data_IF_241068662785
#
_entry.id   IF_241068662785
#
_cell.length_a   1.000
_cell.length_b   1.000
_cell.length_c   1.000
_cell.angle_alpha   90.00
_cell.angle_beta   90.00
_cell.angle_gamma   90.00
#
_symmetry.space_group_name_H-M   'P 1'
#
loop_
_entity.id
_entity.type
_entity.pdbx_description
1 polymer ?
#
# COMPACT_ATOMS: atom_id res chain seq x y z
N UNK A 1 -24.58 4.82 -6.66
CA UNK A 1 -24.46 3.86 -7.20
C UNK A 1 -25.20 2.39 -6.71
N UNK A 2 -25.81 1.73 -7.60
CA UNK A 2 -26.29 0.51 -6.68
C UNK A 2 -25.18 -0.77 -6.66
N UNK A 3 -25.38 -1.64 -5.57
CA UNK A 3 -24.54 -2.35 -5.50
C UNK A 3 -24.12 -2.98 -4.21
N UNK A 4 -23.60 -3.73 -3.69
CA UNK A 4 -22.96 -4.45 -2.35
C UNK A 4 -21.80 -4.52 -1.96
N UNK A 5 -21.13 -3.96 -0.87
CA UNK A 5 -19.69 -4.54 -0.84
C UNK A 5 -20.04 -5.87 0.40
N UNK A 6 -19.10 -6.61 0.73
CA UNK A 6 -19.12 -7.84 2.16
C UNK A 6 -17.71 -7.59 2.16
N UNK A 7 -17.32 -7.60 3.44
CA UNK A 7 -16.23 -7.74 3.73
C UNK A 7 -16.19 -8.99 5.30
N UNK A 8 -15.58 -9.94 4.74
CA UNK A 8 -15.33 -11.24 5.45
C UNK A 8 -17.03 -12.07 5.76
N UNK A 9 -18.19 -11.46 4.76
CA UNK A 9 -19.33 -12.19 4.75
C UNK A 9 -20.38 -10.63 5.19
N UNK A 10 -19.48 -9.72 6.40
CA UNK A 10 -20.22 -8.56 7.52
C UNK A 10 -19.96 -7.17 6.42
N UNK A 11 -21.31 -6.35 6.70
CA UNK A 11 -21.32 -5.44 6.00
C UNK A 11 -20.58 -4.04 6.39
N UNK A 12 -19.63 -3.69 5.81
CA UNK A 12 -18.50 -2.40 5.59
C UNK A 12 -18.49 -1.54 7.11
N UNK A 13 -20.01 -1.03 7.67
CA UNK A 13 -19.71 -0.33 9.46
C UNK A 13 -19.36 -1.38 10.40
N UNK A 14 -19.53 -2.97 10.13
CA UNK A 14 -19.24 -3.87 11.09
C UNK A 14 -17.63 -4.44 10.61
N UNK A 15 -17.18 -4.49 9.90
CA UNK A 15 -16.10 -4.66 9.45
C UNK A 15 -14.88 -3.26 9.39
N UNK A 16 -15.62 -2.18 9.57
CA UNK A 16 -14.05 -1.21 9.65
C UNK A 16 -13.33 -1.26 10.45
N UNK A 17 -13.35 -1.79 11.85
CA UNK A 17 -11.94 -2.26 12.86
C UNK A 17 -11.14 -3.09 12.39
N UNK A 18 -11.46 -4.21 11.07
CA UNK A 18 -11.01 -5.15 10.59
C UNK A 18 -9.74 -4.12 9.45
N UNK A 19 -9.95 -3.11 9.24
CA UNK A 19 -9.49 -2.27 7.92
C UNK A 19 -8.68 -1.05 8.45
N UNK A 20 -7.61 -1.38 7.86
CA UNK A 20 -6.46 -0.19 8.22
C UNK A 20 -6.50 0.80 6.84
N UNK A 21 -6.56 2.12 6.82
CA UNK A 21 -6.76 2.75 5.41
C UNK A 21 -5.21 3.75 5.75
N UNK A 22 -4.41 3.99 4.71
CA UNK A 22 -3.43 4.64 4.54
C UNK A 22 -3.56 5.63 3.23
N UNK A 23 -3.91 6.69 3.43
CA UNK A 23 -4.54 7.91 2.43
C UNK A 23 -3.28 7.87 2.12
N UNK A 24 -3.39 8.56 0.57
CA UNK A 24 -2.25 9.17 -0.16
C UNK A 24 -1.68 10.61 0.88
N UNK A 25 -0.38 11.13 0.66
CA UNK A 25 0.13 12.06 1.40
C UNK A 25 -0.18 13.13 1.39
N UNK A 26 -0.51 13.69 0.03
CA UNK A 26 -1.37 14.94 -0.12
C UNK A 26 -2.59 15.32 0.80
N UNK A 27 -3.35 14.61 1.42
CA UNK A 27 -4.64 14.79 1.80
C UNK A 27 -4.34 14.75 3.51
N UNK A 28 -3.02 14.88 3.68
CA UNK A 28 -2.56 15.16 5.05
C UNK A 28 -2.14 16.15 5.77
N UNK A 29 -2.56 16.97 6.84
CA UNK A 29 -1.72 18.26 7.39
C UNK A 29 -1.27 18.11 8.16
N UNK A 30 0.21 17.94 7.88
CA UNK A 30 1.63 17.38 8.67
C UNK A 30 1.92 18.82 9.69
N UNK A 31 1.28 19.76 9.89
CA UNK A 31 1.21 21.29 10.65
C UNK A 31 1.71 20.64 12.48
N UNK A 32 1.00 19.83 12.42
CA UNK A 32 1.51 19.06 13.75
C UNK A 32 2.75 18.66 14.63
N UNK A 33 3.09 18.85 15.45
CA UNK A 33 4.95 18.36 15.95
C UNK A 33 4.63 16.96 16.68
N UNK A 34 4.31 15.89 16.11
CA UNK A 34 3.82 14.49 16.32
C UNK A 34 5.29 13.75 16.00
N UNK A 35 5.88 12.97 17.01
CA UNK A 35 7.05 11.93 16.88
C UNK A 35 6.05 10.73 16.05
N UNK A 36 6.84 10.10 15.47
CA UNK A 36 6.55 8.43 14.75
C UNK A 36 5.77 7.71 16.17
N UNK A 37 6.35 7.58 17.14
CA UNK A 37 5.77 7.02 18.39
C UNK A 37 4.21 7.44 18.61
N UNK A 38 3.80 8.91 18.59
CA UNK A 38 3.13 8.85 18.71
C UNK A 38 1.73 8.86 17.17
N UNK A 39 2.58 8.80 16.34
CA UNK A 39 1.35 8.60 15.41
C UNK A 39 1.40 7.29 15.29
N UNK A 40 1.93 6.45 15.64
CA UNK A 40 1.87 5.21 15.37
C UNK A 40 0.76 4.65 16.51
N UNK A 41 0.82 5.27 18.04
CA UNK A 41 -0.01 4.85 18.89
C UNK A 41 -1.59 5.55 18.72
N UNK A 42 -2.06 6.43 17.94
CA UNK A 42 -3.13 6.44 17.04
C UNK A 42 -3.81 4.97 16.90
N UNK A 43 -3.04 4.07 16.62
CA UNK A 43 -3.58 2.83 15.97
C UNK A 43 -4.57 2.10 17.24
N UNK A 44 -3.98 2.42 18.49
CA UNK A 44 -4.82 2.28 19.66
C UNK A 44 -6.19 2.81 19.90
N UNK A 45 -6.08 3.69 19.24
CA UNK A 45 -7.52 4.43 19.56
C UNK A 45 -8.66 3.66 19.12
N UNK A 46 -9.83 3.49 19.68
CA UNK A 46 -10.69 2.88 19.29
C UNK A 46 -10.96 1.35 19.66
N UNK A 47 -9.40 1.14 20.38
CA UNK A 47 -9.40 -0.23 21.07
C UNK A 47 -10.47 0.13 22.15
N UNK A 48 -11.04 -1.12 22.89
CA UNK A 48 -11.48 -0.88 24.34
C UNK A 48 -10.23 -1.46 24.99
N UNK A 49 -9.47 -0.41 25.65
CA UNK A 49 -8.20 -0.26 26.35
C UNK A 49 -8.39 0.53 27.46
N UNK A 50 -8.58 -0.14 28.40
CA UNK A 50 -8.59 0.61 30.02
C UNK A 50 -7.67 1.07 30.27
N UNK A 51 -6.44 0.57 29.54
CA UNK A 51 -5.22 1.67 29.84
C UNK A 51 -4.43 1.88 28.60
N UNK A 52 -4.44 2.81 27.67
CA UNK A 52 -3.51 3.16 26.10
C UNK A 52 -1.98 2.77 26.45
N UNK A 53 -1.68 3.05 28.00
CA UNK A 53 -0.60 3.05 28.18
C UNK A 53 0.34 1.46 29.03
N UNK A 54 -0.51 1.01 29.16
CA UNK A 54 -0.01 -0.36 28.98
C UNK A 54 1.35 -1.15 28.51
N UNK A 55 1.73 -1.93 29.29
CA UNK A 55 3.07 -2.59 28.79
C UNK A 55 2.64 -3.28 27.46
N UNK A 56 1.93 -4.32 27.00
CA UNK A 56 1.20 -4.63 26.17
C UNK A 56 1.18 -4.05 25.02
N UNK A 57 0.27 -2.79 25.43
CA UNK A 57 0.33 -1.12 23.96
C UNK A 57 1.38 -0.89 23.76
N UNK A 58 2.22 -0.71 24.46
CA UNK A 58 3.61 -0.04 24.24
C UNK A 58 4.60 -0.87 23.45
N UNK A 59 4.72 -2.11 23.79
CA UNK A 59 5.41 -3.56 23.00
C UNK A 59 4.32 -3.41 21.71
N UNK A 60 3.31 -3.79 21.14
CA UNK A 60 2.69 -3.45 20.21
C UNK A 60 2.74 -2.60 19.25
N UNK A 61 3.21 -1.04 19.83
CA UNK A 61 3.65 0.17 19.10
C UNK A 61 5.08 0.07 18.81
N UNK A 62 5.98 -0.64 19.20
CA UNK A 62 7.03 -0.66 19.18
C UNK A 62 7.47 -1.83 18.22
N UNK A 63 6.95 -3.04 18.10
CA UNK A 63 7.03 -4.08 17.63
C UNK A 63 6.33 -3.90 15.94
N UNK A 64 5.58 -2.92 15.78
CA UNK A 64 4.85 -2.50 14.58
C UNK A 64 5.98 -1.17 14.14
N UNK A 65 6.70 -0.28 14.88
CA UNK A 65 7.81 0.43 14.19
C UNK A 65 8.83 -0.13 13.95
N UNK A 66 9.19 -1.25 14.82
CA UNK A 66 10.07 -2.32 14.23
C UNK A 66 10.10 -2.70 12.92
N UNK A 67 8.76 -3.28 12.72
CA UNK A 67 8.70 -4.27 11.54
C UNK A 67 8.40 -3.37 10.28
N UNK A 68 8.15 -2.15 10.26
CA UNK A 68 8.41 -1.41 9.13
C UNK A 68 9.96 -0.48 8.52
N UNK A 69 11.01 -1.10 10.30
CA UNK A 69 12.22 -0.61 9.68
C UNK A 69 11.90 0.80 10.37
N UNK A 70 11.37 1.59 11.08
CA UNK A 70 11.65 2.54 12.16
C UNK A 70 12.00 2.76 13.18
N UNK A 71 13.13 1.85 13.84
CA UNK A 71 13.11 1.87 15.46
C UNK A 71 14.00 2.98 15.33
N UNK A 72 14.95 3.39 14.53
CA UNK A 72 15.63 4.49 14.95
C UNK A 72 15.21 6.03 14.93
N UNK A 73 14.09 6.00 14.83
CA UNK A 73 13.46 7.32 13.84
C UNK A 73 12.75 7.41 14.79
N UNK A 74 11.91 6.79 16.17
CA UNK A 74 10.56 6.68 16.81
C UNK A 74 10.40 7.88 17.25
N UNK A 75 11.31 8.51 18.07
CA UNK A 75 10.85 9.54 18.48
C UNK A 75 11.61 10.79 17.41
N UNK A 76 11.87 10.87 16.33
CA UNK A 76 11.80 11.97 15.57
C UNK A 76 10.54 12.49 15.29
N UNK A 77 10.73 13.55 14.98
CA UNK A 77 9.11 13.88 14.13
C UNK A 77 8.55 13.55 13.14
N UNK A 78 7.41 13.29 12.65
CA UNK A 78 6.76 12.76 11.40
C UNK A 78 7.36 14.23 10.34
N UNK A 79 7.35 15.37 10.35
CA UNK A 79 8.34 16.55 9.52
C UNK A 79 9.32 16.67 9.10
N UNK A 80 10.35 15.62 9.51
CA UNK A 80 11.27 15.36 9.22
C UNK A 80 12.08 14.09 8.20
N UNK A 81 10.85 13.25 8.06
CA UNK A 81 10.68 12.48 7.34
C UNK A 81 10.96 12.22 6.11
N UNK A 82 11.17 11.05 5.14
CA UNK A 82 11.42 11.33 3.97
C UNK A 82 10.10 11.03 3.66
N UNK A 83 9.51 11.00 2.23
CA UNK A 83 8.16 10.51 2.05
C UNK A 83 8.23 9.14 2.06
N UNK A 84 9.07 7.81 1.83
CA UNK A 84 8.49 6.92 1.99
C UNK A 84 9.07 6.31 3.61
N UNK A 85 9.39 6.90 4.08
CA UNK A 85 9.57 7.06 6.20
C UNK A 85 8.40 7.36 6.27
N UNK A 86 7.36 8.56 5.69
CA UNK A 86 6.15 8.66 6.58
C UNK A 86 5.06 7.70 6.35
N UNK A 87 5.35 7.64 4.83
CA UNK A 87 4.28 6.27 4.32
C UNK A 87 4.71 4.47 5.35
N UNK A 88 5.63 4.54 5.92
CA UNK A 88 5.88 3.08 6.74
C UNK A 88 5.11 3.20 7.66
N UNK A 89 5.49 5.11 8.63
CA UNK A 89 4.63 5.29 9.92
C UNK A 89 3.42 4.97 9.41
N UNK A 90 2.38 5.19 8.55
CA UNK A 90 1.14 4.80 8.73
C UNK A 90 0.83 3.69 8.59
N UNK A 91 1.71 2.90 7.86
CA UNK A 91 1.63 0.92 7.78
C UNK A 91 1.60 1.14 9.17
N UNK A 92 3.10 1.22 9.85
CA UNK A 92 2.91 0.91 11.24
C UNK A 92 1.44 1.29 12.47
N UNK A 93 0.93 2.46 12.33
CA UNK A 93 0.05 2.77 12.50
C UNK A 93 -1.25 1.57 12.68
N UNK A 94 -1.83 1.17 11.20
CA UNK A 94 -2.53 0.51 10.84
C UNK A 94 -2.25 -1.45 11.19
N UNK A 95 -0.55 -1.63 11.57
CA UNK A 95 -0.41 -2.53 12.22
C UNK A 95 -0.94 -2.42 13.73
N UNK A 96 -0.43 -1.64 14.24
CA UNK A 96 -0.78 -1.17 15.61
C UNK A 96 -2.51 -1.19 15.83
N UNK A 97 -3.17 -0.85 14.67
CA UNK A 97 -4.60 -0.83 14.84
C UNK A 97 -4.64 -2.56 15.33
N UNK A 98 -4.14 -3.37 14.47
CA UNK A 98 -5.01 -4.93 14.20
C UNK A 98 -5.23 -5.38 13.32
N UNK A 99 -5.13 -4.55 12.15
CA UNK A 99 -6.20 -4.57 10.85
C UNK A 99 -5.45 -5.85 10.04
N UNK A 100 -6.31 -6.22 9.57
CA UNK A 100 -6.84 -7.84 8.96
C UNK A 100 -6.30 -7.24 7.49
N UNK A 101 -7.00 -6.28 7.04
CA UNK A 101 -7.16 -5.69 5.46
C UNK A 101 -6.31 -4.27 5.90
N UNK A 102 -5.09 -3.75 5.12
CA UNK A 102 -4.67 -2.49 4.68
C UNK A 102 -5.27 -1.95 3.28
N UNK A 103 -5.74 -1.00 3.21
CA UNK A 103 -6.07 -0.26 2.06
C UNK A 103 -5.42 0.64 1.80
N UNK A 104 -4.55 1.12 0.79
CA UNK A 104 -3.63 1.76 0.14
C UNK A 104 -3.51 2.63 -0.83
N UNK A 105 -3.74 3.68 -0.49
CA UNK A 105 -4.28 5.02 -1.60
C UNK A 105 -3.10 5.60 -2.64
N UNK A 106 -2.76 5.19 -3.73
CA UNK A 106 -1.67 5.85 -4.08
C UNK A 106 -0.24 5.88 -3.27
N UNK A 107 0.38 4.26 -2.50
CA UNK A 107 1.43 4.14 -1.36
C UNK A 107 2.50 4.57 -1.98
N UNK A 108 2.66 4.59 -3.68
CA UNK A 108 4.26 4.69 -4.23
C UNK A 108 4.87 5.86 -5.11
N UNK A 109 3.66 6.61 -4.74
CA UNK A 109 3.20 8.42 -6.36
C UNK A 109 3.96 9.52 -5.40
N UNK A 110 4.73 9.26 -4.21
CA UNK A 110 5.89 10.05 -3.67
C UNK A 110 6.96 9.55 -3.11
N UNK A 111 7.62 8.30 -3.81
CA UNK A 111 8.20 7.53 -2.92
C UNK A 111 9.58 7.44 -4.24
N UNK A 112 10.92 7.61 -4.09
CA UNK A 112 11.62 7.12 -4.78
C UNK A 112 11.91 6.08 -4.81
N UNK A 113 12.39 5.34 -5.99
CA UNK A 113 12.21 4.18 -6.86
C UNK A 113 13.38 3.26 -5.64
N UNK A 114 13.99 3.29 -5.00
CA UNK A 114 14.71 2.57 -3.83
C UNK A 114 14.16 2.80 -2.51
N UNK A 115 13.16 3.80 -2.57
CA UNK A 115 12.64 3.64 -0.95
C UNK A 115 10.97 2.88 -1.56
N UNK A 116 10.69 2.59 -2.75
CA UNK A 116 9.72 1.92 -3.55
C UNK A 116 9.85 0.43 -3.56
N UNK A 117 11.34 0.35 -3.68
CA UNK A 117 11.57 -1.62 -3.51
C UNK A 117 11.51 -1.61 -1.49
N UNK A 118 11.97 -1.14 -1.20
CA UNK A 118 12.26 -1.55 0.38
C UNK A 118 10.46 -1.47 0.92
N UNK A 119 9.46 -0.22 0.25
CA UNK A 119 8.31 -0.66 0.82
C UNK A 119 7.77 -1.71 0.14
N UNK A 120 7.90 -1.85 -0.64
CA UNK A 120 7.44 -3.34 -1.05
C UNK A 120 8.01 -4.75 -0.42
N UNK A 121 9.21 -4.98 0.37
CA UNK A 121 9.59 -5.61 0.95
C UNK A 121 8.87 -5.60 2.44
N UNK A 122 8.89 -4.86 3.16
CA UNK A 122 7.54 -4.91 3.86
C UNK A 122 5.90 -4.97 3.39
N UNK A 123 5.70 -4.55 2.81
CA UNK A 123 4.39 -5.21 2.49
C UNK A 123 4.45 -6.73 2.19
N UNK A 124 5.05 -7.13 0.98
CA UNK A 124 5.48 -8.52 1.40
C UNK A 124 5.57 -9.53 2.93
N UNK A 125 6.79 -8.88 3.58
CA UNK A 125 6.45 -9.80 5.19
C UNK A 125 4.98 -9.26 6.03
N UNK A 126 4.44 -8.06 5.63
CA UNK A 126 2.97 -7.91 6.10
C UNK A 126 2.12 -9.08 5.45
N UNK A 127 1.94 -9.68 3.83
CA UNK A 127 1.53 -10.45 3.26
C UNK A 127 1.57 -11.62 4.31
N UNK A 128 2.80 -11.97 4.36
CA UNK A 128 3.42 -13.26 4.35
C UNK A 128 2.89 -13.63 6.05
N UNK A 129 2.29 -12.76 6.81
CA UNK A 129 1.82 -12.63 8.10
C UNK A 129 0.38 -13.02 8.25
N UNK A 130 -0.20 -13.39 6.75
CA UNK A 130 -1.46 -13.87 6.70
C UNK A 130 -2.43 -11.93 6.53
N UNK A 131 -2.20 -11.47 6.36
CA UNK A 131 -2.89 -10.26 6.26
C UNK A 131 -3.01 -9.20 4.42
N UNK A 132 -4.50 -9.57 4.51
CA UNK A 132 -4.42 -8.98 2.85
C UNK A 132 -4.16 -7.02 2.31
N UNK A 133 -3.87 -7.25 1.24
CA UNK A 133 -3.74 -5.62 1.49
C UNK A 133 -3.95 -5.13 -0.10
N UNK A 134 -4.88 -4.35 -0.15
CA UNK A 134 -5.06 -3.78 -1.32
C UNK A 134 -4.56 -2.38 -1.71
N UNK A 135 -3.92 -2.69 -2.68
CA UNK A 135 -3.61 -0.85 -3.35
C UNK A 135 -3.52 -0.53 -4.66
N UNK A 136 -4.30 0.44 -4.37
CA UNK A 136 -4.85 1.55 -5.55
C UNK A 136 -3.57 2.34 -5.97
N UNK A 137 -3.14 2.10 -7.26
CA UNK A 137 -2.42 2.59 -8.16
C UNK A 137 -2.44 2.59 -9.59
N UNK A 138 -2.16 3.72 -10.07
CA UNK A 138 -1.84 4.28 -12.15
C UNK A 138 -0.89 3.64 -12.33
N UNK A 139 0.30 2.96 -11.66
CA UNK A 139 2.04 2.70 -12.32
C UNK A 139 1.14 1.03 -12.31
N UNK A 140 1.19 0.81 -13.79
CA UNK A 140 0.98 -0.89 -14.20
C UNK A 140 2.58 -1.40 -14.67
N UNK A 141 3.38 -0.61 -14.22
CA UNK A 141 4.90 -1.20 -14.61
C UNK A 141 5.34 -2.55 -13.59
N UNK A 142 5.95 -3.49 -14.14
CA UNK A 142 5.13 -4.94 -13.11
C UNK A 142 4.54 -5.63 -12.30
N UNK A 143 3.73 -5.21 -12.75
CA UNK A 143 2.38 -5.57 -11.50
C UNK A 143 2.32 -7.40 -11.72
N UNK A 144 2.88 -8.06 -12.76
CA UNK A 144 2.56 -9.16 -12.79
C UNK A 144 3.77 -9.79 -11.56
N UNK A 145 4.96 -9.11 -11.89
CA UNK A 145 5.69 -9.30 -10.26
C UNK A 145 5.70 -8.69 -9.18
N UNK A 146 4.98 -7.45 -8.59
CA UNK A 146 4.17 -7.47 -7.97
C UNK A 146 2.74 -8.09 -6.85
N UNK A 147 2.32 -8.28 -7.80
CA UNK A 147 0.51 -8.40 -6.98
C UNK A 147 0.02 -9.86 -7.14
N UNK A 148 -0.34 -10.19 -6.71
CA UNK A 148 -1.07 -11.69 -7.32
C UNK A 148 -2.35 -11.47 -7.69
N UNK A 149 -3.07 -10.54 -7.55
CA UNK A 149 -4.47 -10.11 -8.49
C UNK A 149 -4.67 -9.14 -8.42
N UNK A 150 -5.23 -8.56 -9.50
CA UNK A 150 -5.81 -6.90 -10.33
C UNK A 150 -7.01 -7.03 -10.53
N UNK A 151 -7.49 -6.17 -10.03
CA UNK A 151 -9.06 -5.24 -10.49
C UNK A 151 -8.59 -4.20 -11.20
N UNK A 152 -9.41 -4.10 -12.59
CA UNK A 152 -9.37 -2.89 -13.63
C UNK A 152 -10.23 -1.94 -13.31
N UNK A 153 -10.32 -0.86 -13.31
CA UNK A 153 -11.21 -0.20 -13.26
C UNK A 153 -11.09 1.30 -14.04
N UNK A 154 -12.43 1.73 -14.94
CA UNK A 154 -12.66 2.49 -15.22
C UNK A 154 -14.28 3.31 -15.37
N UNK A 155 -14.87 3.16 -14.33
CA UNK A 155 -16.49 3.95 -14.59
C UNK A 155 -16.87 2.55 -13.73
N UNK A 156 -16.60 0.89 -14.50
CA UNK A 156 -17.01 -0.29 -14.17
C UNK A 156 -15.95 -1.05 -14.06
N UNK A 157 -15.92 -2.11 -13.29
CA UNK A 157 -14.62 -3.07 -13.34
C UNK A 157 -14.79 -3.87 -14.91
N UNK A 158 -13.33 -3.56 -15.21
CA UNK A 158 -13.32 -3.93 -17.04
C UNK A 158 -13.04 -5.40 -16.67
N UNK A 159 -12.14 -5.32 -15.63
CA UNK A 159 -11.36 -7.20 -15.32
C UNK A 159 -10.97 -7.66 -13.60
N UNK A 160 -10.84 -8.51 -13.74
CA UNK A 160 -10.27 -9.29 -12.38
C UNK A 160 -9.51 -10.28 -12.13
N UNK A 161 -9.00 -10.72 -12.09
CA UNK A 161 -8.15 -12.42 -11.59
C UNK A 161 -6.74 -12.24 -11.55
N UNK A 162 -6.01 -13.18 -12.08
CA UNK A 162 -4.69 -12.99 -11.58
C UNK A 162 -3.74 -12.33 -12.41
N UNK A 163 -2.99 -11.40 -12.04
CA UNK A 163 -1.79 -9.95 -12.60
C UNK A 163 -1.39 -10.66 -13.51
N UNK A 164 -1.08 -11.80 -13.77
CA UNK A 164 -0.13 -12.67 -14.94
C UNK A 164 -1.43 -12.79 -16.80
N UNK A 165 -2.34 -12.90 -16.48
CA UNK A 165 -3.16 -12.91 -17.19
C UNK A 165 -4.63 -11.81 -17.39
N UNK A 166 -4.87 -10.80 -16.38
CA UNK A 166 -5.49 -9.93 -16.97
C UNK A 166 -5.32 -8.72 -17.25
N UNK A 167 -4.02 -8.48 -17.81
CA UNK A 167 -3.85 -7.16 -18.42
C UNK A 167 -3.37 -7.64 -19.62
N UNK A 168 -4.53 -7.94 -20.68
CA UNK A 168 -4.72 -7.85 -21.62
C UNK A 168 -4.39 -6.71 -22.77
N UNK A 169 -4.36 -6.30 -23.97
CA UNK A 169 -4.62 -5.93 -24.73
C UNK A 169 -5.88 -5.18 -24.93
N UNK A 170 -6.81 -5.41 -25.20
CA UNK A 170 -8.23 -5.14 -25.10
C UNK A 170 -8.53 -4.87 -23.62
N UNK A 171 -7.89 -5.17 -22.37
CA UNK A 171 -8.57 -4.76 -21.01
C UNK A 171 -7.65 -3.29 -20.91
N UNK A 172 -6.52 -2.98 -21.47
CA UNK A 172 -5.85 -1.86 -21.39
C UNK A 172 -6.36 -0.33 -22.50
N UNK A 173 -6.79 -1.59 -23.15
CA UNK A 173 -7.94 -0.27 -24.46
C UNK A 173 -9.26 -0.16 -23.74
N UNK A 174 -9.40 -0.74 -22.89
CA UNK A 174 -10.63 -0.37 -22.55
C UNK A 174 -10.79 0.44 -21.01
N UNK A 175 -9.10 0.52 -20.57
CA UNK A 175 -9.13 1.33 -19.40
C UNK A 175 -8.49 2.80 -19.87
N UNK A 176 -7.32 2.56 -21.12
CA UNK A 176 -6.85 3.72 -21.17
C UNK A 176 -7.43 4.55 -22.65
N UNK A 177 -8.27 3.38 -23.15
CA UNK A 177 -8.99 4.37 -24.79
C UNK A 177 -8.01 4.05 -25.74
N UNK A 178 -7.97 3.78 -26.85
CA UNK A 178 -7.40 3.08 -28.35
C UNK A 178 -6.15 4.17 -28.63
N UNK A 179 -5.59 5.00 -28.46
CA UNK A 179 -5.02 6.00 -28.28
C UNK A 179 -3.56 5.69 -27.63
N UNK A 180 -3.66 4.63 -26.53
CA UNK A 180 -2.21 4.36 -25.66
C UNK A 180 -1.45 3.04 -25.96
N UNK A 181 -1.65 2.57 -27.82
CA UNK A 181 -0.87 1.28 -27.80
C UNK A 181 0.36 1.39 -27.77
N UNK A 182 1.29 2.62 -27.55
CA UNK A 182 2.30 2.92 -27.34
C UNK A 182 3.32 2.30 -26.12
N UNK A 183 2.76 1.50 -25.27
CA UNK A 183 3.34 1.19 -23.66
C UNK A 183 3.33 -0.52 -23.67
N UNK A 184 2.95 -1.03 -25.05
CA UNK A 184 2.95 -2.46 -25.06
C UNK A 184 4.11 -3.30 -25.93
N UNK A 185 5.11 -1.75 -26.50
CA UNK A 185 6.09 -2.15 -27.62
C UNK A 185 7.77 -2.28 -26.86
N UNK A 186 7.81 -2.79 -25.57
CA UNK A 186 9.41 -2.43 -24.71
C UNK A 186 9.53 -4.28 -24.79
N UNK A 187 9.49 -4.83 -26.16
CA UNK A 187 10.55 -6.35 -26.34
C UNK A 187 11.92 -5.94 -26.20
N UNK A 188 12.77 -6.37 -25.36
CA UNK A 188 14.00 -6.19 -25.42
C UNK A 188 14.86 -6.20 -26.85
N UNK A 189 15.07 -5.48 -27.19
CA UNK A 189 15.91 -5.49 -28.83
C UNK A 189 17.20 -6.44 -28.56
N UNK A 190 16.82 -7.08 -29.04
CA UNK A 190 18.16 -8.20 -29.69
C UNK A 190 19.46 -7.23 -30.33
N UNK A 191 20.59 -6.98 -29.70
CA UNK A 191 21.52 -5.97 -30.20
C UNK A 191 22.42 -7.41 -30.90
N UNK A 192 21.72 -7.69 -32.46
CA UNK A 192 22.69 -8.52 -33.11
C UNK A 192 23.78 -7.96 -33.50
N UNK A 193 24.98 -8.09 -33.36
CA UNK A 193 26.64 -7.97 -33.35
C UNK A 193 26.58 -7.76 -35.32
N UNK A 194 26.82 -6.96 -35.56
CA UNK A 194 27.38 -7.31 -37.11
C UNK A 194 28.78 -6.88 -36.99
N UNK A 195 29.57 -7.47 -36.67
CA UNK A 195 30.89 -7.30 -37.21
C UNK A 195 31.09 -7.45 -39.08
N UNK A 196 31.58 -7.06 -39.55
CA UNK A 196 31.67 -7.24 -41.03
C UNK A 196 31.98 -6.24 -41.95
N UNK A 197 33.65 -6.22 -42.35
CA UNK A 197 34.41 -5.61 -43.29
C UNK A 197 34.71 -4.61 -43.81
#
# INVERSE_FOLDING_TARGET
ANGSIKIYGENPEEAKKKIGYIPQKNLINWNFPLTVRQVVEMGLIGKNTLNPFSKKNTQAVEESINQVGLKNEIDKNVNNLSGGQLQRVFIARTLTQGSEILLLDEAFSAVDVGAQEDLMEIINDIKLDGKTILIATHDINNIEEKFDEVICLNRHCCAFGDSSEVLTQEVMEEMYGSHNSMFLNHTPGNHGDNDGS
#
